data_IF_822461008953
#
_entry.id   IF_822461008953
#
_cell.length_a   1.000
_cell.length_b   1.000
_cell.length_c   1.000
_cell.angle_alpha   90.00
_cell.angle_beta   90.00
_cell.angle_gamma   90.00
#
_symmetry.space_group_name_H-M   'P 1'
#
loop_
_entity.id
_entity.type
_entity.pdbx_description
1 polymer ?
#
# COMPACT_ATOMS: atom_id res chain seq x y z
N UNK A 1 7.49 33.32 -42.64
CA UNK A 1 7.70 32.02 -41.18
C UNK A 1 6.81 32.07 -40.72
N UNK A 2 5.74 31.14 -40.52
CA UNK A 2 4.63 31.31 -40.13
C UNK A 2 4.83 30.85 -38.37
N UNK A 3 4.31 31.92 -37.51
CA UNK A 3 3.86 31.93 -35.94
C UNK A 3 2.45 31.10 -35.87
N UNK A 4 2.77 29.29 -35.88
CA UNK A 4 0.96 29.26 -35.47
C UNK A 4 0.67 28.08 -34.43
N UNK A 5 0.41 29.16 -33.40
CA UNK A 5 -0.90 28.16 -32.35
C UNK A 5 0.50 27.28 -31.18
N UNK A 6 -0.05 27.51 -30.18
CA UNK A 6 0.75 26.85 -28.93
C UNK A 6 -0.95 26.70 -27.95
N UNK A 7 -2.26 26.71 -28.90
CA UNK A 7 -3.34 26.54 -27.87
C UNK A 7 -4.28 25.03 -27.84
N UNK A 8 -3.69 24.49 -28.78
CA UNK A 8 -4.69 22.90 -28.94
C UNK A 8 -4.37 22.22 -28.14
N UNK A 9 -3.32 21.91 -27.19
CA UNK A 9 -2.68 20.75 -25.96
C UNK A 9 -3.61 20.86 -24.89
N UNK A 10 -4.70 21.88 -24.71
CA UNK A 10 -4.88 22.01 -23.28
C UNK A 10 -6.51 21.07 -23.32
N UNK A 11 -7.01 20.75 -24.32
CA UNK A 11 -8.07 20.29 -24.76
C UNK A 11 -8.31 18.76 -24.55
N UNK A 12 -6.75 17.99 -24.89
CA UNK A 12 -6.77 16.32 -24.88
C UNK A 12 -6.54 16.20 -23.55
N UNK A 13 -6.46 17.01 -22.83
CA UNK A 13 -5.67 16.65 -20.78
C UNK A 13 -6.93 16.41 -20.35
N UNK A 14 -8.34 17.49 -20.53
CA UNK A 14 -9.22 17.45 -19.69
C UNK A 14 -10.04 15.87 -20.02
N UNK A 15 -10.29 15.68 -21.42
CA UNK A 15 -10.79 14.69 -22.06
C UNK A 15 -10.15 12.84 -21.87
N UNK A 16 -9.06 13.01 -21.45
CA UNK A 16 -8.41 11.81 -21.29
C UNK A 16 -8.95 11.30 -19.70
N UNK A 17 -8.47 12.89 -18.70
CA UNK A 17 -8.65 12.43 -16.75
C UNK A 17 -10.47 11.95 -16.70
N UNK A 18 -11.57 12.51 -17.99
CA UNK A 18 -12.37 12.02 -17.42
C UNK A 18 -12.80 10.85 -17.59
N UNK A 19 -12.59 9.97 -18.55
CA UNK A 19 -12.50 8.53 -19.01
C UNK A 19 -12.03 7.60 -18.03
N UNK A 20 -11.32 7.71 -17.28
CA UNK A 20 -10.41 7.46 -15.88
C UNK A 20 -11.44 7.08 -14.61
N UNK A 21 -12.05 7.91 -14.29
CA UNK A 21 -12.82 8.44 -13.19
C UNK A 21 -14.59 7.86 -13.24
N UNK A 22 -14.78 6.47 -12.51
CA UNK A 22 -16.32 6.12 -12.61
C UNK A 22 -16.90 6.83 -12.72
N UNK A 23 -18.22 7.39 -13.23
CA UNK A 23 -19.54 8.05 -13.09
C UNK A 23 -19.94 7.31 -12.28
N UNK A 24 -20.21 6.56 -10.80
CA UNK A 24 -21.04 5.93 -10.06
C UNK A 24 -21.07 6.50 -8.47
N UNK A 25 -21.47 7.93 -8.95
CA UNK A 25 -21.72 8.32 -7.13
C UNK A 25 -22.92 9.64 -8.04
N UNK A 26 -24.17 9.19 -8.04
CA UNK A 26 -25.28 10.27 -8.34
C UNK A 26 -26.36 9.49 -8.38
N UNK A 27 -27.13 9.34 -7.57
CA UNK A 27 -28.94 8.68 -7.33
C UNK A 27 -29.09 8.00 -6.36
N UNK A 28 -29.66 8.75 -5.46
CA UNK A 28 -30.31 8.04 -4.31
C UNK A 28 -30.58 8.81 -3.48
N UNK A 29 -31.43 9.41 -3.57
CA UNK A 29 -32.56 10.38 -3.00
C UNK A 29 -33.84 9.94 -2.72
N UNK A 30 -34.58 10.25 -1.36
CA UNK A 30 -35.81 9.84 -0.60
C UNK A 30 -36.09 8.07 -0.53
N UNK A 31 -35.96 8.07 0.84
CA UNK A 31 -37.41 7.33 2.16
C UNK A 31 -37.05 8.18 3.32
N UNK A 32 -38.27 8.76 3.33
CA UNK A 32 -39.15 9.77 4.72
C UNK A 32 -39.14 8.20 6.11
N UNK A 33 -38.37 8.34 7.09
CA UNK A 33 -38.89 7.79 8.42
C UNK A 33 -38.73 8.53 9.49
N UNK A 34 -39.90 8.14 10.56
CA UNK A 34 -40.00 8.95 11.42
C UNK A 34 -39.41 9.42 12.64
N UNK A 35 -39.28 10.48 13.51
CA UNK A 35 -38.56 10.32 14.54
C UNK A 35 -39.22 9.30 16.11
N UNK A 36 -38.11 8.77 16.79
CA UNK A 36 -38.68 8.21 17.97
C UNK A 36 -37.58 8.15 19.00
N UNK A 37 -37.35 8.90 19.87
CA UNK A 37 -36.59 8.93 20.75
C UNK A 37 -35.70 7.93 21.50
N UNK A 38 -34.73 7.92 22.34
CA UNK A 38 -34.63 7.74 23.87
C UNK A 38 -32.92 7.93 23.64
N UNK A 39 -32.48 8.76 24.25
CA UNK A 39 -31.08 8.90 25.13
C UNK A 39 -30.59 8.11 26.40
N UNK A 40 -30.34 7.26 26.23
CA UNK A 40 -29.48 6.58 27.29
C UNK A 40 -27.89 7.16 27.37
N UNK A 41 -26.99 7.62 28.00
CA UNK A 41 -25.96 7.94 28.75
C UNK A 41 -25.29 6.51 29.18
N UNK A 42 -24.06 6.22 27.59
CA UNK A 42 -23.09 5.54 28.10
C UNK A 42 -21.64 6.16 27.62
N UNK A 43 -21.33 6.22 29.10
CA UNK A 43 -19.97 6.99 29.31
C UNK A 43 -19.59 6.19 30.49
N UNK A 44 -18.96 4.41 29.85
CA UNK A 44 -18.03 4.05 31.13
C UNK A 44 -17.26 2.73 31.04
N UNK A 45 -17.94 1.63 29.60
CA UNK A 45 -17.43 0.53 29.64
C UNK A 45 -16.70 0.23 28.16
N UNK A 46 -15.72 1.08 28.21
CA UNK A 46 -15.01 0.23 26.95
C UNK A 46 -13.04 -0.22 27.12
N UNK A 47 -12.64 -0.09 28.62
CA UNK A 47 -11.27 -0.71 28.86
C UNK A 47 -11.65 -1.63 28.57
N UNK A 48 -12.54 -2.49 29.62
CA UNK A 48 -12.49 -3.77 30.56
C UNK A 48 -13.00 -5.02 28.83
N UNK A 49 -13.77 -4.49 28.26
CA UNK A 49 -14.21 -5.77 26.87
C UNK A 49 -12.88 -5.64 26.21
N UNK A 50 -12.29 -5.01 26.04
CA UNK A 50 -10.37 -4.69 24.69
C UNK A 50 -9.72 -5.68 25.54
N UNK A 51 -9.84 -6.01 26.77
CA UNK A 51 -8.76 -6.79 27.67
C UNK A 51 -9.64 -8.56 27.06
N UNK A 52 -10.37 -8.69 28.04
CA UNK A 52 -11.06 -9.98 27.67
C UNK A 52 -11.22 -10.74 26.44
N UNK A 53 -11.37 -9.83 25.25
CA UNK A 53 -11.66 -10.06 23.58
C UNK A 53 -10.01 -10.69 23.08
N UNK A 54 -9.17 -10.25 23.50
CA UNK A 54 -7.65 -10.30 23.03
C UNK A 54 -7.11 -11.46 23.52
N UNK A 55 -7.70 -11.99 25.22
CA UNK A 55 -6.96 -13.52 25.38
C UNK A 55 -7.82 -14.34 25.43
N UNK A 56 -9.18 -14.19 24.45
CA UNK A 56 -10.00 -15.66 24.56
C UNK A 56 -9.20 -16.57 23.16
N UNK A 57 -8.75 -15.39 22.11
CA UNK A 57 -8.46 -16.20 21.34
C UNK A 57 -6.60 -16.76 20.75
N UNK A 58 -6.42 -16.06 21.79
CA UNK A 58 -4.84 -16.94 21.75
C UNK A 58 -4.73 -18.11 22.51
N UNK A 59 -5.70 -18.52 23.40
CA UNK A 59 -5.52 -19.89 24.12
C UNK A 59 -6.49 -20.93 23.31
N UNK A 60 -7.58 -21.08 22.57
CA UNK A 60 -7.57 -21.63 21.56
C UNK A 60 -7.52 -22.08 20.13
N UNK A 61 -6.50 -21.09 19.71
CA UNK A 61 -5.14 -21.50 18.50
C UNK A 61 -4.00 -22.14 19.57
N UNK A 62 -3.80 -22.19 20.42
CA UNK A 62 -2.89 -23.48 20.69
C UNK A 62 -3.25 -24.50 20.98
N UNK A 63 -4.60 -25.02 20.95
CA UNK A 63 -4.69 -26.85 21.36
C UNK A 63 -5.02 -27.09 19.90
N UNK A 64 -4.67 -26.41 18.82
CA UNK A 64 -4.61 -27.39 17.64
C UNK A 64 -3.79 -27.02 17.11
N UNK A 65 -3.02 -28.57 16.46
CA UNK A 65 -1.72 -29.30 16.18
C UNK A 65 -1.40 -28.48 14.88
N UNK A 66 -0.21 -28.61 14.44
CA UNK A 66 0.08 -28.13 12.32
C UNK A 66 -1.06 -28.36 12.23
N UNK A 67 -1.47 -27.54 10.88
CA UNK A 67 -2.43 -28.26 9.90
C UNK A 67 -1.80 -29.44 9.23
N UNK A 68 -2.28 -30.67 8.73
CA UNK A 68 -1.33 -31.48 8.07
C UNK A 68 -2.27 -30.95 6.80
N UNK A 69 -1.19 -30.78 5.51
CA UNK A 69 -1.00 -30.12 4.60
C UNK A 69 -1.56 -31.31 3.50
N UNK A 70 -2.43 -31.77 2.50
CA UNK A 70 -2.69 -32.98 1.54
C UNK A 70 -2.92 -32.18 0.32
N UNK A 71 -1.77 -32.77 -0.26
CA UNK A 71 -0.22 -33.18 -0.08
C UNK A 71 0.83 -32.50 0.51
N UNK A 72 1.65 -33.12 0.99
CA UNK A 72 2.78 -32.67 1.93
C UNK A 72 3.43 -31.08 1.22
N UNK A 73 3.99 -30.60 1.99
CA UNK A 73 5.04 -29.59 1.39
C UNK A 73 5.79 -30.04 0.44
N UNK A 74 6.11 -29.25 -0.74
CA UNK A 74 7.14 -29.81 -1.59
C UNK A 74 8.33 -29.21 -1.28
N UNK A 75 9.65 -29.54 -1.98
CA UNK A 75 11.13 -28.87 -1.51
C UNK A 75 10.96 -27.28 -1.84
N UNK A 76 10.29 -26.99 -2.78
CA UNK A 76 10.14 -25.78 -3.21
C UNK A 76 9.22 -24.79 -2.67
N UNK A 77 8.11 -25.12 -1.85
CA UNK A 77 7.35 -24.54 -0.67
C UNK A 77 8.23 -24.38 0.43
N UNK A 78 8.71 -25.46 1.18
CA UNK A 78 9.64 -25.76 2.27
C UNK A 78 10.76 -24.31 1.81
N UNK A 79 11.38 -24.30 0.25
CA UNK A 79 12.47 -23.24 0.55
C UNK A 79 11.94 -21.98 0.28
N UNK A 80 10.77 -21.49 0.06
CA UNK A 80 10.24 -20.50 -0.26
C UNK A 80 9.67 -19.92 1.11
N UNK A 81 9.36 -20.96 2.24
CA UNK A 81 8.89 -20.46 3.53
C UNK A 81 10.23 -20.36 4.19
N UNK A 82 10.93 -20.68 4.22
CA UNK A 82 12.18 -20.49 4.74
C UNK A 82 12.65 -19.07 4.61
N UNK A 83 12.57 -18.95 2.95
CA UNK A 83 13.22 -17.62 2.85
C UNK A 83 12.34 -16.44 3.05
N UNK A 84 10.82 -16.53 3.25
CA UNK A 84 9.62 -15.59 3.43
C UNK A 84 10.00 -15.71 5.65
N UNK A 85 9.81 -16.60 6.11
CA UNK A 85 10.27 -16.67 7.56
C UNK A 85 11.44 -15.99 7.65
N UNK A 86 12.70 -16.41 7.30
CA UNK A 86 13.98 -15.29 7.49
C UNK A 86 13.59 -13.82 6.95
N UNK A 87 13.04 -13.46 5.98
CA UNK A 87 12.69 -11.93 5.45
C UNK A 87 11.80 -11.27 6.61
N UNK A 88 11.04 -11.96 7.11
CA UNK A 88 9.95 -11.50 8.06
C UNK A 88 10.61 -11.31 9.38
N UNK A 89 11.89 -11.78 9.78
CA UNK A 89 12.59 -11.67 11.40
C UNK A 89 12.09 -10.20 11.46
N UNK A 90 12.24 -9.63 12.32
CA UNK A 90 12.03 -8.25 13.06
C UNK A 90 13.52 -7.61 12.73
N UNK A 91 14.53 -7.95 12.64
CA UNK A 91 15.82 -7.37 11.79
C UNK A 91 15.01 -6.36 10.91
N UNK A 92 14.97 -7.29 9.74
CA UNK A 92 14.34 -6.92 8.46
C UNK A 92 13.25 -5.42 8.34
N UNK A 93 12.30 -5.63 9.25
CA UNK A 93 11.33 -4.43 9.35
C UNK A 93 11.97 -3.06 9.85
N UNK A 94 12.88 -3.44 10.78
CA UNK A 94 13.92 -2.39 11.62
C UNK A 94 14.35 -1.84 10.11
N UNK A 95 15.06 -2.24 9.82
CA UNK A 95 16.00 -2.03 8.17
C UNK A 95 15.27 -0.88 7.13
N UNK A 96 13.92 -1.98 7.08
CA UNK A 96 13.18 -1.31 5.88
C UNK A 96 13.22 0.19 6.16
N UNK A 97 12.75 0.43 7.66
CA UNK A 97 12.15 1.69 8.72
C UNK A 97 13.26 2.09 8.63
N UNK A 98 14.45 2.07 8.61
CA UNK A 98 15.84 2.83 8.41
C UNK A 98 15.90 3.19 6.86
N UNK A 99 15.94 2.22 5.87
CA UNK A 99 16.55 2.57 4.84
C UNK A 99 14.91 3.71 4.10
N UNK A 100 13.94 3.33 4.54
CA UNK A 100 12.55 4.46 4.11
C UNK A 100 12.90 5.92 5.03
N UNK A 101 13.26 5.95 5.83
CA UNK A 101 14.27 7.41 6.21
C UNK A 101 15.40 7.57 5.88
N UNK A 102 16.17 6.87 5.62
CA UNK A 102 17.19 7.52 4.15
C UNK A 102 16.59 7.75 2.80
N UNK A 103 15.82 7.11 2.81
CA UNK A 103 15.13 7.53 1.26
C UNK A 103 14.77 8.78 1.18
N UNK A 104 13.89 9.01 2.70
CA UNK A 104 13.43 10.46 2.31
C UNK A 104 14.88 11.73 2.43
N UNK A 105 15.45 11.15 3.11
CA UNK A 105 16.81 12.36 3.59
C UNK A 105 17.71 12.17 2.04
N UNK A 106 17.96 11.36 1.95
CA UNK A 106 18.47 11.05 0.25
C UNK A 106 17.82 11.89 -0.66
N UNK A 107 17.11 11.62 -1.24
CA UNK A 107 15.48 12.04 -1.57
C UNK A 107 15.42 13.55 -1.83
N UNK A 108 15.23 14.41 -0.36
CA UNK A 108 15.65 15.89 -0.12
C UNK A 108 16.79 16.27 -1.01
N UNK A 109 18.02 15.20 -0.41
CA UNK A 109 19.13 16.17 -0.75
C UNK A 109 19.42 16.08 -2.29
N UNK A 110 19.00 14.66 -2.97
CA UNK A 110 19.23 14.80 -4.34
C UNK A 110 18.27 15.88 -4.88
N UNK A 111 17.11 16.22 -4.48
CA UNK A 111 16.17 17.32 -5.14
C UNK A 111 16.99 19.15 -4.76
N UNK A 112 17.02 19.39 -3.72
CA UNK A 112 18.28 20.27 -3.26
C UNK A 112 19.62 20.59 -4.35
N UNK A 113 20.39 20.16 -4.53
CA UNK A 113 20.65 19.18 -5.75
C UNK A 113 20.77 19.63 -6.57
N UNK A 114 19.40 19.18 -7.10
CA UNK A 114 18.74 19.14 -8.80
C UNK A 114 18.53 20.50 -8.87
N UNK A 115 18.04 21.23 -7.75
CA UNK A 115 17.10 22.69 -7.97
C UNK A 115 18.37 23.39 -7.92
N UNK A 116 19.77 23.00 -7.75
CA UNK A 116 20.55 24.36 -7.38
C UNK A 116 21.04 25.10 -6.54
N UNK A 117 19.71 24.59 -5.10
CA UNK A 117 19.49 25.80 -3.75
C UNK A 117 20.56 24.81 -3.02
N UNK A 118 21.83 25.21 -2.85
CA UNK A 118 23.29 24.62 -2.32
C UNK A 118 24.40 26.04 -3.04
N UNK A 119 25.16 26.61 -2.03
CA UNK A 119 26.28 26.98 -2.24
C UNK A 119 27.74 26.09 -1.90
N UNK A 120 27.39 25.46 -2.76
CA UNK A 120 29.31 24.35 -3.08
C UNK A 120 29.47 24.88 -4.39
N UNK A 121 29.00 25.75 -5.11
CA UNK A 121 29.90 26.24 -6.06
C UNK A 121 30.25 27.77 -6.00
N UNK A 122 31.55 27.68 -6.10
CA UNK A 122 32.18 29.66 -5.82
C UNK A 122 31.24 30.76 -6.26
N UNK A 123 30.54 30.59 -8.17
CA UNK A 123 30.94 31.13 -8.59
C UNK A 123 28.87 30.95 -8.84
N UNK A 124 27.51 31.80 -8.38
CA UNK A 124 26.45 31.62 -8.43
C UNK A 124 25.72 30.94 -9.78
N UNK A 125 26.66 31.57 -10.95
CA UNK A 125 26.16 31.26 -12.23
C UNK A 125 26.65 30.12 -12.96
N UNK A 126 27.36 29.35 -12.24
CA UNK A 126 27.59 28.19 -12.27
C UNK A 126 27.54 26.66 -12.39
N UNK A 127 26.52 25.71 -12.13
CA UNK A 127 26.25 24.78 -11.76
C UNK A 127 26.85 23.52 -11.99
N UNK A 128 27.91 23.68 -12.61
CA UNK A 128 28.71 22.29 -13.23
C UNK A 128 29.95 22.54 -12.29
N UNK A 129 30.35 22.41 -11.50
CA UNK A 129 31.46 22.87 -10.09
C UNK A 129 31.58 21.11 -9.92
N UNK A 130 32.85 21.04 -9.52
CA UNK A 130 33.35 19.94 -8.92
C UNK A 130 32.85 19.22 -7.84
N UNK A 131 32.66 19.63 -6.74
CA UNK A 131 32.16 19.55 -5.28
C UNK A 131 30.49 19.02 -5.70
N UNK A 132 29.80 19.71 -6.24
CA UNK A 132 28.67 19.68 -6.67
C UNK A 132 28.10 18.28 -7.52
N UNK A 133 28.55 18.15 -8.46
CA UNK A 133 29.29 16.95 -9.40
C UNK A 133 29.03 16.10 -8.44
N UNK A 134 30.40 15.99 -7.64
CA UNK A 134 30.69 14.67 -6.76
C UNK A 134 29.69 14.37 -5.95
N UNK A 135 28.81 15.42 -5.09
CA UNK A 135 28.01 15.20 -4.28
C UNK A 135 26.44 14.79 -4.92
N UNK A 136 25.74 15.44 -5.83
CA UNK A 136 25.10 14.46 -7.14
C UNK A 136 25.05 12.98 -7.17
N UNK A 137 26.20 12.70 -7.63
CA UNK A 137 26.61 11.56 -8.01
C UNK A 137 26.64 10.97 -6.93
N UNK A 138 27.04 11.11 -5.36
CA UNK A 138 26.94 10.35 -4.64
C UNK A 138 25.71 10.11 -3.96
N UNK A 139 24.51 11.30 -3.91
CA UNK A 139 23.08 10.91 -3.50
C UNK A 139 22.67 10.16 -4.39
N UNK A 140 22.54 10.33 -5.80
CA UNK A 140 22.51 9.29 -6.36
C UNK A 140 22.56 7.75 -6.36
N UNK A 141 23.57 7.46 -6.06
CA UNK A 141 24.27 6.37 -5.86
C UNK A 141 23.72 5.38 -4.58
N UNK A 142 23.73 6.81 -3.89
CA UNK A 142 23.20 6.30 -2.07
C UNK A 142 21.34 5.89 -2.43
N UNK A 143 21.06 6.72 -3.27
CA UNK A 143 19.32 6.56 -3.13
C UNK A 143 19.30 5.34 -4.08
N UNK A 144 19.65 5.35 -5.26
CA UNK A 144 19.82 3.68 -6.00
C UNK A 144 20.05 2.53 -5.15
N UNK A 145 21.15 2.38 -4.21
CA UNK A 145 21.32 2.07 -3.54
C UNK A 145 20.55 1.54 -2.14
N UNK A 146 19.71 2.24 -2.13
CA UNK A 146 18.37 1.96 -1.19
C UNK A 146 17.50 1.62 -2.04
N UNK A 147 17.19 1.91 -3.10
CA UNK A 147 15.66 1.44 -4.00
C UNK A 147 16.20 -0.12 -4.19
N UNK A 148 17.47 -0.40 -4.09
CA UNK A 148 17.67 -2.18 -5.07
C UNK A 148 17.47 -2.75 -3.09
N UNK A 149 18.21 -2.34 -2.06
CA UNK A 149 17.50 -3.09 -0.89
C UNK A 149 16.67 -3.26 -0.69
N UNK A 150 15.32 -2.10 -1.06
CA UNK A 150 14.20 -2.49 -1.09
C UNK A 150 13.39 -3.58 -2.25
N UNK A 151 13.88 -3.84 -3.40
CA UNK A 151 13.89 -4.11 -4.75
C UNK A 151 14.37 -5.99 -3.98
N UNK A 152 15.21 -6.20 -3.24
CA UNK A 152 15.91 -7.51 -3.05
C UNK A 152 15.54 -7.74 -1.91
N UNK A 153 14.83 -7.01 -1.00
CA UNK A 153 13.89 -7.84 0.38
C UNK A 153 12.32 -7.76 -0.26
N UNK A 154 11.78 -7.16 -1.19
CA UNK A 154 10.54 -7.50 -1.74
C UNK A 154 10.43 -8.64 -2.56
N UNK A 155 11.33 -9.02 -3.58
CA UNK A 155 11.49 -9.41 -4.73
C UNK A 155 11.08 -11.08 -3.92
N UNK A 156 11.67 -11.59 -3.39
CA UNK A 156 11.33 -12.98 -3.07
C UNK A 156 9.59 -13.41 -2.47
N UNK A 157 9.30 -12.60 -2.30
CA UNK A 157 7.70 -12.16 -1.83
C UNK A 157 7.14 -11.71 -3.09
N UNK A 158 7.57 -11.07 -4.02
CA UNK A 158 6.85 -10.90 -5.12
C UNK A 158 6.63 -12.05 -6.20
N UNK A 159 7.93 -12.73 -5.86
CA UNK A 159 8.17 -14.22 -6.74
C UNK A 159 7.09 -15.14 -6.57
N UNK A 160 6.78 -15.14 -5.49
CA UNK A 160 6.29 -16.08 -4.68
C UNK A 160 4.58 -16.13 -4.88
N UNK A 161 4.24 -14.49 -4.86
CA UNK A 161 3.13 -14.45 -4.70
C UNK A 161 2.33 -14.70 -6.52
N UNK A 162 3.66 -13.95 -7.47
CA UNK A 162 3.35 -14.50 -8.98
C UNK A 162 3.21 -15.92 -9.13
N UNK A 163 4.45 -16.24 -8.77
CA UNK A 163 4.58 -17.97 -8.89
C UNK A 163 3.29 -18.85 -8.59
N UNK A 164 2.76 -18.40 -6.99
CA UNK A 164 1.48 -19.15 -6.83
C UNK A 164 0.10 -18.88 -7.79
N UNK A 165 0.05 -17.60 -8.57
CA UNK A 165 -1.21 -17.06 -9.03
C UNK A 165 -1.15 -17.76 -10.26
N UNK A 166 0.11 -18.11 -10.86
CA UNK A 166 0.44 -18.36 -12.37
C UNK A 166 0.43 -20.02 -12.19
N UNK A 167 0.02 -20.02 -11.03
CA UNK A 167 -0.04 -21.39 -11.17
C UNK A 167 1.23 -22.36 -10.96
N UNK A 168 2.26 -22.00 -10.65
CA UNK A 168 3.45 -22.33 -11.09
C UNK A 168 4.56 -22.76 -9.86
N UNK A 169 3.87 -22.66 -9.01
CA UNK A 169 4.31 -22.95 -7.85
C UNK A 169 4.14 -24.47 -7.12
N UNK A 170 2.71 -24.40 -7.16
CA UNK A 170 1.88 -25.29 -6.35
C UNK A 170 1.20 -25.79 -7.52
N UNK A 171 1.05 -26.83 -8.38
CA UNK A 171 0.26 -27.05 -9.42
C UNK A 171 -1.50 -28.22 -8.99
N UNK A 172 -1.03 -28.33 -7.34
CA UNK A 172 -1.98 -29.18 -6.82
C UNK A 172 -2.62 -28.45 -5.96
N UNK A 173 -2.45 -26.82 -5.60
CA UNK A 173 -3.12 -26.52 -4.45
C UNK A 173 -4.01 -25.28 -5.50
N UNK A 174 -5.13 -25.03 -4.60
CA UNK A 174 -6.10 -24.60 -5.35
C UNK A 174 -6.15 -22.66 -4.83
N UNK A 175 -5.70 -21.98 -6.38
CA UNK A 175 -5.58 -20.53 -6.30
C UNK A 175 -6.42 -19.68 -6.95
N UNK A 176 -7.40 -20.26 -6.41
CA UNK A 176 -8.99 -19.49 -6.64
C UNK A 176 -9.14 -18.23 -5.68
N UNK A 177 -9.48 -17.31 -6.01
CA UNK A 177 -10.32 -16.42 -5.30
C UNK A 177 -10.67 -16.45 -3.82
N UNK A 178 -10.21 -15.86 -2.80
CA UNK A 178 -10.22 -15.84 -1.12
C UNK A 178 -9.26 -17.04 -0.83
N UNK A 179 -7.99 -17.80 -1.44
CA UNK A 179 -7.34 -18.79 -0.77
C UNK A 179 -5.79 -18.64 -0.99
N UNK A 180 -5.37 -18.47 -0.10
CA UNK A 180 -3.52 -18.38 0.13
C UNK A 180 -2.83 -18.73 -0.30
N UNK A 181 -1.95 -19.24 -0.10
CA UNK A 181 -0.45 -19.32 -1.47
C UNK A 181 -0.19 -20.78 -1.00
N UNK A 182 -1.31 -21.53 0.35
CA UNK A 182 -1.07 -22.76 0.61
C UNK A 182 -2.41 -23.85 0.22
N UNK A 183 -3.34 -22.83 -1.05
CA UNK A 183 -4.64 -23.24 -1.14
C UNK A 183 -5.89 -23.35 0.08
N UNK A 184 -5.07 -22.43 1.19
CA UNK A 184 -6.49 -22.78 2.48
C UNK A 184 -7.25 -21.10 2.29
N UNK A 185 -8.27 -21.05 2.74
CA UNK A 185 -9.33 -19.78 2.83
C UNK A 185 -8.29 -18.92 3.33
N UNK A 186 -8.37 -17.99 3.11
CA UNK A 186 -7.69 -16.72 3.55
C UNK A 186 -8.62 -15.61 4.27
N UNK A 187 -8.09 -15.04 5.29
CA UNK A 187 -9.08 -13.93 5.20
C UNK A 187 -8.47 -12.39 4.52
N UNK A 188 -7.08 -12.69 4.07
CA UNK A 188 -6.53 -11.32 3.75
C UNK A 188 -7.22 -10.95 2.55
N UNK A 189 -7.10 -9.67 2.50
CA UNK A 189 -8.11 -8.65 1.69
C UNK A 189 -7.21 -8.79 0.13
N UNK A 190 -5.65 -9.22 -0.01
CA UNK A 190 -5.29 -9.55 -0.97
C UNK A 190 -5.32 -10.69 -1.87
N UNK A 191 -5.53 -11.44 -1.06
CA UNK A 191 -6.08 -12.93 -1.73
C UNK A 191 -7.38 -13.08 -2.43
N UNK A 192 -7.82 -12.11 -1.97
CA UNK A 192 -9.45 -11.71 -2.69
C UNK A 192 -9.68 -10.73 -3.86
N UNK A 193 -8.11 -10.62 -4.29
CA UNK A 193 -8.44 -9.64 -5.88
C UNK A 193 -8.18 -10.84 -6.74
N UNK A 194 -9.04 -10.40 -8.07
CA UNK A 194 -9.21 -11.31 -9.19
C UNK A 194 -7.77 -12.02 -9.47
N UNK A 195 -7.65 -12.77 -9.94
CA UNK A 195 -6.53 -13.73 -10.44
C UNK A 195 -6.12 -13.11 -11.05
N UNK A 196 -6.49 -12.72 -12.18
CA UNK A 196 -6.42 -12.07 -13.37
C UNK A 196 -5.32 -10.43 -13.08
N UNK A 197 -6.17 -9.36 -12.19
CA UNK A 197 -5.77 -8.17 -11.76
C UNK A 197 -4.33 -8.90 -10.96
N UNK A 198 -4.40 -9.57 -9.89
CA UNK A 198 -3.01 -9.85 -9.42
C UNK A 198 -2.16 -10.48 -9.97
N UNK A 199 -2.03 -11.10 -11.47
CA UNK A 199 -0.88 -11.19 -12.02
C UNK A 199 -0.63 -9.74 -12.71
N UNK A 200 -1.22 -9.20 -13.48
CA UNK A 200 -0.78 -7.82 -13.62
C UNK A 200 -0.28 -6.70 -12.37
N UNK A 201 -0.76 -6.88 -11.42
CA UNK A 201 0.47 -6.08 -10.18
C UNK A 201 1.31 -6.85 -9.97
N UNK A 202 1.34 -8.21 -9.88
CA UNK A 202 2.67 -8.76 -9.65
C UNK A 202 3.13 -8.18 -10.95
N UNK A 203 3.21 -8.95 -12.13
CA UNK A 203 3.99 -8.18 -13.68
C UNK A 203 4.42 -7.29 -13.31
N UNK A 204 4.09 -5.97 -12.32
CA UNK A 204 4.28 -4.27 -12.87
C UNK A 204 5.08 -4.71 -11.42
N UNK A 205 5.15 -5.17 -10.12
CA UNK A 205 5.78 -4.74 -9.09
C UNK A 205 6.87 -5.68 -10.00
N UNK A 206 7.38 -6.93 -10.28
CA UNK A 206 8.38 -7.84 -10.76
C UNK A 206 9.14 -7.07 -11.79
N UNK A 207 8.64 -6.47 -12.37
CA UNK A 207 9.25 -5.37 -13.97
C UNK A 207 10.03 -4.25 -13.12
N UNK A 208 9.21 -3.66 -11.66
CA UNK A 208 10.18 -2.59 -10.92
C UNK A 208 11.26 -3.23 -10.47
N UNK A 209 11.53 -4.45 -9.92
CA UNK A 209 12.45 -5.13 -9.58
C UNK A 209 13.76 -4.69 -10.39
N UNK A 210 13.20 -5.98 -11.65
CA UNK A 210 14.04 -6.25 -12.57
C UNK A 210 14.87 -4.95 -13.11
N UNK A 211 13.75 -3.91 -13.06
CA UNK A 211 14.45 -2.35 -13.79
C UNK A 211 15.04 -1.67 -12.69
N UNK A 212 14.77 -1.92 -11.46
CA UNK A 212 16.57 -1.13 -10.34
C UNK A 212 16.80 -1.96 -10.37
N UNK A 213 17.26 -3.67 -10.40
CA UNK A 213 18.51 -4.21 -10.95
C UNK A 213 19.63 -3.44 -11.62
N UNK A 214 17.94 -3.31 -13.33
CA UNK A 214 19.55 -3.10 -14.10
C UNK A 214 19.94 -1.42 -14.05
N UNK A 215 18.77 -0.63 -13.30
CA UNK A 215 19.53 0.87 -12.89
C UNK A 215 20.82 1.15 -12.04
N UNK A 216 20.98 -0.03 -10.81
CA UNK A 216 22.16 -0.02 -9.96
C UNK A 216 23.19 -0.82 -10.72
N UNK A 217 23.25 -1.82 -11.78
CA UNK A 217 23.71 -2.24 -12.51
C UNK A 217 24.91 -1.04 -13.76
N UNK A 218 23.63 -0.55 -14.01
CA UNK A 218 23.98 0.72 -14.85
C UNK A 218 25.06 1.72 -13.63
N UNK A 219 24.60 1.97 -12.93
CA UNK A 219 25.47 2.88 -11.87
C UNK A 219 26.56 2.47 -11.78
N UNK A 220 26.86 1.19 -11.94
CA UNK A 220 28.69 0.50 -11.37
C UNK A 220 29.26 0.86 -12.68
N UNK A 221 28.43 0.32 -13.83
CA UNK A 221 29.07 0.53 -15.41
C UNK A 221 29.73 2.08 -15.22
N UNK A 222 28.77 3.10 -15.24
CA UNK A 222 28.70 4.17 -15.31
C UNK A 222 29.37 4.89 -13.72
N UNK A 223 29.91 4.76 -12.92
CA UNK A 223 30.18 5.41 -11.92
C UNK A 223 30.48 6.81 -11.22
N UNK A 224 31.14 7.52 -12.70
CA UNK A 224 30.93 9.11 -12.37
C UNK A 224 30.28 9.57 -13.00
N UNK A 225 29.93 11.39 -12.45
CA UNK A 225 29.03 12.20 -13.05
C UNK A 225 29.28 12.09 -14.75
N UNK A 226 30.54 12.43 -15.10
CA UNK A 226 31.02 12.49 -16.35
C UNK A 226 30.77 11.45 -17.46
N UNK A 227 30.75 10.10 -16.77
CA UNK A 227 30.10 8.75 -17.75
C UNK A 227 28.76 8.51 -17.55
N UNK A 228 28.23 9.08 -16.50
CA UNK A 228 26.56 9.07 -16.31
C UNK A 228 25.68 9.45 -17.35
N UNK A 229 26.48 10.75 -17.56
CA UNK A 229 25.69 12.20 -18.22
C UNK A 229 26.42 11.97 -19.82
N UNK A 230 27.19 11.06 -20.05
CA UNK A 230 28.25 10.94 -21.14
C UNK A 230 26.88 9.82 -21.97
N UNK A 231 27.06 9.58 -23.78
CA UNK A 231 26.36 8.17 -24.08
C UNK A 231 27.25 7.27 -23.88
N UNK A 232 27.09 6.40 -23.84
CA UNK A 232 25.19 5.56 -23.64
C UNK A 232 24.71 5.93 -22.28
N UNK A 233 25.41 5.83 -20.98
CA UNK A 233 25.23 6.08 -19.68
C UNK A 233 23.99 7.30 -19.28
N UNK A 234 24.36 8.11 -19.89
CA UNK A 234 22.78 9.30 -19.09
C UNK A 234 21.65 8.32 -19.91
N UNK A 235 21.23 8.00 -21.54
CA UNK A 235 20.38 7.03 -21.89
C UNK A 235 19.86 5.86 -21.06
N UNK A 236 20.69 4.80 -20.36
CA UNK A 236 20.59 3.70 -19.88
C UNK A 236 19.78 4.45 -18.56
N UNK A 237 20.90 4.60 -17.62
CA UNK A 237 20.39 5.31 -16.14
C UNK A 237 19.57 5.84 -16.17
N UNK A 238 19.02 7.18 -16.76
CA UNK A 238 17.75 7.60 -16.67
C UNK A 238 16.74 6.35 -17.55
N UNK A 239 16.39 5.68 -18.21
CA UNK A 239 15.47 4.98 -18.57
C UNK A 239 15.14 3.76 -17.79
N UNK A 240 16.49 3.19 -17.05
CA UNK A 240 16.11 2.13 -16.34
C UNK A 240 15.31 2.62 -14.73
N UNK A 241 16.27 3.94 -14.08
CA UNK A 241 15.09 4.55 -13.26
C UNK A 241 13.98 5.20 -13.44
N UNK A 242 13.35 5.90 -14.48
CA UNK A 242 12.62 6.18 -14.93
C UNK A 242 11.40 5.04 -15.11
N UNK A 243 11.58 3.89 -15.61
CA UNK A 243 10.93 2.89 -15.62
C UNK A 243 11.28 2.54 -14.04
N UNK A 244 11.47 2.13 -13.33
CA UNK A 244 11.07 1.58 -12.19
C UNK A 244 10.20 2.26 -11.43
N UNK A 245 10.73 3.52 -11.19
CA UNK A 245 9.25 4.25 -10.52
C UNK A 245 8.20 4.33 -11.49
N UNK A 246 8.03 4.01 -12.56
CA UNK A 246 6.38 4.12 -13.08
C UNK A 246 5.70 2.54 -13.14
N UNK A 247 6.66 1.69 -12.65
CA UNK A 247 6.01 0.31 -12.79
C UNK A 247 5.60 0.11 -11.21
N UNK A 248 6.19 0.63 -9.99
CA UNK A 248 6.48 0.91 -9.13
C UNK A 248 4.93 1.43 -8.58
N UNK A 249 4.49 2.79 -9.39
CA UNK A 249 3.79 3.88 -8.79
C UNK A 249 2.50 3.02 -9.95
N UNK A 250 2.69 2.63 -10.88
CA UNK A 250 1.08 1.81 -11.54
C UNK A 250 0.73 0.47 -10.39
N UNK A 251 1.87 -0.71 -10.01
CA UNK A 251 1.77 -1.53 -9.75
C UNK A 251 1.15 -1.52 -7.58
N UNK A 252 1.58 -0.08 -7.68
CA UNK A 252 0.80 0.21 -6.17
C UNK A 252 -0.43 0.81 -5.72
N UNK A 253 -0.49 2.03 -7.18
CA UNK A 253 -1.11 2.57 -7.62
C UNK A 253 -3.01 1.27 -7.83
N UNK A 254 -2.92 0.35 -8.36
CA UNK A 254 -3.10 -0.43 -8.79
C UNK A 254 -3.92 -1.88 -7.66
N UNK A 255 -2.93 -1.84 -7.09
CA UNK A 255 -2.99 -2.98 -6.08
C UNK A 255 -4.55 -1.99 -4.74
N UNK A 256 -3.92 -1.16 -4.85
CA UNK A 256 -4.73 -0.15 -3.57
C UNK A 256 -6.26 0.37 -4.40
N UNK A 257 -6.19 0.89 -5.55
CA UNK A 257 -7.75 0.42 -6.56
C UNK A 257 -8.54 -0.79 -6.54
N UNK A 258 -6.98 -2.09 -6.41
CA UNK A 258 -8.47 -2.92 -6.18
C UNK A 258 -8.55 -3.71 -4.75
N UNK A 259 -8.02 -3.32 -3.93
CA UNK A 259 -8.17 -3.31 -2.20
C UNK A 259 -9.60 -2.50 -1.94
N UNK A 260 -9.23 -1.44 -2.47
CA UNK A 260 -10.60 -0.74 -2.40
C UNK A 260 -11.67 -1.00 -2.72
N UNK A 261 -11.65 -1.83 -3.99
CA UNK A 261 -12.54 -2.10 -4.39
C UNK A 261 -13.56 -3.10 -3.68
N UNK A 262 -12.80 -4.29 -3.12
CA UNK A 262 -12.94 -5.16 -2.45
C UNK A 262 -13.89 -4.77 -0.66
N UNK A 263 -13.27 -4.14 -0.50
CA UNK A 263 -13.22 -3.03 0.64
C UNK A 263 -14.90 -2.37 0.35
N UNK A 264 -15.45 -1.90 -0.47
CA UNK A 264 -16.62 -1.26 -0.74
C UNK A 264 -17.49 -2.85 -0.79
N UNK A 265 -17.34 -3.06 -1.23
CA UNK A 265 -18.14 -4.78 -1.41
C UNK A 265 -18.17 -5.39 -0.23
N UNK A 266 -17.65 -5.58 0.86
CA UNK A 266 -17.21 -6.42 1.74
C UNK A 266 -16.98 -5.37 2.88
N UNK A 267 -17.54 -4.10 3.47
CA UNK A 267 -17.11 -3.23 4.57
C UNK A 267 -16.81 -3.90 5.96
N UNK A 268 -17.51 -5.26 6.04
CA UNK A 268 -17.49 -5.56 7.72
C UNK A 268 -16.42 -6.86 7.66
N UNK A 269 -15.71 -7.45 6.51
CA UNK A 269 -15.08 -8.27 6.33
C UNK A 269 -13.78 -8.27 6.47
N UNK A 270 -13.25 -7.31 6.00
CA UNK A 270 -11.30 -6.87 5.61
C UNK A 270 -11.25 -5.49 6.76
N UNK A 271 -10.41 -5.27 7.25
CA UNK A 271 -9.81 -4.24 7.85
C UNK A 271 -10.10 -2.78 7.23
N UNK A 272 -10.28 -1.44 7.36
CA UNK A 272 -10.08 -0.27 7.02
C UNK A 272 -8.99 -0.28 5.73
N UNK A 273 -9.34 -0.22 4.82
CA UNK A 273 -8.34 -0.19 3.84
C UNK A 273 -7.42 1.96 4.27
N UNK A 274 -6.30 1.92 3.46
CA UNK A 274 -5.78 2.79 3.68
C UNK A 274 -5.84 4.10 3.25
N UNK A 275 -6.74 3.95 2.02
CA UNK A 275 -7.58 4.78 1.34
C UNK A 275 -8.56 5.65 2.71
N UNK A 276 -9.22 4.89 3.09
CA UNK A 276 -10.02 5.13 4.08
C UNK A 276 -9.28 6.04 5.23
N UNK A 277 -8.34 4.91 6.02
CA UNK A 277 -7.59 5.46 7.15
C UNK A 277 -7.29 7.06 6.52
N UNK A 278 -6.50 7.33 5.20
CA UNK A 278 -5.96 8.69 5.03
C UNK A 278 -7.21 9.64 5.11
N UNK A 279 -8.29 9.36 4.11
CA UNK A 279 -9.81 9.68 4.32
C UNK A 279 -10.36 10.82 5.54
N UNK A 280 -10.17 9.23 6.39
CA UNK A 280 -10.43 9.39 8.08
C UNK A 280 -9.73 10.45 8.91
N UNK A 281 -8.06 10.20 8.63
CA UNK A 281 -7.51 11.65 9.26
C UNK A 281 -7.56 13.09 8.59
N UNK A 282 -7.70 13.10 7.04
CA UNK A 282 -7.69 13.84 6.29
C UNK A 282 -9.12 15.21 7.04
N UNK A 283 -10.18 14.57 7.09
CA UNK A 283 -11.32 14.69 7.56
C UNK A 283 -11.10 15.55 9.19
N UNK A 284 -10.74 14.50 10.17
CA UNK A 284 -9.96 14.86 11.62
C UNK A 284 -9.81 15.72 11.44
N UNK A 285 -8.44 16.45 10.63
CA UNK A 285 -7.34 17.14 10.63
C UNK A 285 -8.39 18.45 10.09
N UNK A 286 -9.20 18.86 9.34
CA UNK A 286 -9.93 19.48 9.18
C UNK A 286 -11.12 19.95 10.30
N UNK A 287 -11.41 19.38 10.60
CA UNK A 287 -12.39 19.41 11.89
C UNK A 287 -11.47 20.12 13.03
N UNK A 288 -10.20 19.32 13.21
CA UNK A 288 -9.46 20.23 13.84
C UNK A 288 -9.28 21.72 13.84
N UNK A 289 -9.07 22.05 12.14
CA UNK A 289 -8.23 22.89 11.76
C UNK A 289 -9.61 24.53 12.06
N UNK A 290 -10.79 23.53 11.67
CA UNK A 290 -11.92 24.72 11.99
C UNK A 290 -12.28 25.08 13.04
N UNK A 291 -11.84 23.98 13.70
CA UNK A 291 -12.29 24.40 15.55
C UNK A 291 -11.72 25.25 16.40
N UNK A 292 -9.96 25.41 15.63
CA UNK A 292 -9.25 26.06 15.69
C UNK A 292 -9.34 27.67 15.24
N UNK A 293 -9.48 27.75 14.10
CA UNK A 293 -9.94 28.93 13.24
C UNK A 293 -10.95 29.78 13.53
N UNK A 294 -12.00 29.37 14.50
CA UNK A 294 -13.48 29.93 14.95
C UNK A 294 -13.18 29.66 16.44
N UNK A 295 -12.25 30.28 16.98
CA UNK A 295 -12.22 30.24 18.44
C UNK A 295 -13.82 31.09 19.10
N UNK A 296 -14.34 32.04 18.40
CA UNK A 296 -14.85 33.42 18.66
C UNK A 296 -16.71 33.46 18.54
N UNK A 297 -17.23 32.64 17.77
CA UNK A 297 -18.53 32.06 17.88
C UNK A 297 -19.19 30.77 18.05
N UNK A 298 -20.26 30.94 18.99
CA UNK A 298 -21.13 29.99 19.17
C UNK A 298 -21.69 28.52 18.40
N UNK A 299 -21.02 28.51 17.36
CA UNK A 299 -21.28 27.54 16.04
C UNK A 299 -20.76 25.88 16.33
N UNK A 300 -20.49 25.91 17.42
CA UNK A 300 -19.77 24.88 17.74
C UNK A 300 -21.26 24.04 18.34
N UNK A 301 -22.57 24.43 18.45
CA UNK A 301 -23.55 23.77 18.56
C UNK A 301 -23.69 23.24 16.84
N UNK A 302 -23.65 23.58 16.00
CA UNK A 302 -24.35 23.53 14.96
C UNK A 302 -23.11 22.37 13.99
N UNK A 303 -22.12 22.27 14.52
CA UNK A 303 -21.45 21.67 13.49
C UNK A 303 -21.26 19.70 14.35
N UNK A 304 -22.09 19.95 15.86
CA UNK A 304 -22.12 18.47 16.59
C UNK A 304 -23.28 17.98 15.81
N UNK A 305 -24.07 18.74 15.58
CA UNK A 305 -25.29 17.62 14.87
C UNK A 305 -25.01 16.98 13.44
N UNK A 306 -24.64 18.03 12.58
CA UNK A 306 -23.88 17.05 11.12
C UNK A 306 -23.24 16.28 11.70
N UNK A 307 -21.95 15.92 12.59
CA UNK A 307 -21.48 14.80 13.12
C UNK A 307 -22.04 14.06 13.48
N UNK A 308 -23.08 13.83 14.18
CA UNK A 308 -23.88 12.75 14.79
C UNK A 308 -24.49 12.32 13.57
N UNK A 309 -25.23 12.93 13.33
CA UNK A 309 -26.85 12.38 11.70
C UNK A 309 -25.21 11.69 11.15
N UNK A 310 -24.04 11.79 10.55
CA UNK A 310 -23.36 11.03 9.53
C UNK A 310 -22.99 9.45 10.14
N UNK A 311 -22.53 10.25 11.55
CA UNK A 311 -21.73 8.89 12.23
C UNK A 311 -22.78 7.84 13.01
N UNK A 312 -23.64 8.21 13.37
CA UNK A 312 -25.12 7.40 13.58
C UNK A 312 -25.71 6.82 12.45
N UNK A 313 -25.35 7.11 11.48
CA UNK A 313 -26.01 6.30 10.39
C UNK A 313 -24.98 5.39 9.70
N UNK A 314 -23.78 5.92 9.79
CA UNK A 314 -22.81 5.02 9.60
C UNK A 314 -22.39 4.31 10.70
N UNK A 315 -22.12 4.36 12.07
CA UNK A 315 -21.87 3.55 13.30
C UNK A 315 -23.27 2.47 13.41
N UNK A 316 -24.41 2.59 13.02
CA UNK A 316 -25.56 1.71 13.10
C UNK A 316 -25.71 0.59 12.11
N UNK A 317 -24.46 1.45 10.61
CA UNK A 317 -24.47 0.50 9.78
C UNK A 317 -23.31 -0.97 9.86
N UNK A 318 -22.52 -0.24 10.92
CA UNK A 318 -21.46 -0.68 11.24
C UNK A 318 -21.00 -1.17 12.33
N UNK A 319 -21.81 -1.61 13.16
CA UNK A 319 -22.10 -2.35 14.11
C UNK A 319 -22.88 -3.67 13.54
N UNK A 320 -21.97 -4.91 13.33
CA UNK A 320 -22.47 -6.13 12.85
C UNK A 320 -23.59 -6.48 12.99
N UNK A 321 -24.63 -6.52 12.66
CA UNK A 321 -25.66 -7.80 12.70
C UNK A 321 -24.66 -8.92 12.34
N UNK A 322 -24.87 -9.51 13.68
CA UNK A 322 -24.49 -10.93 13.58
C UNK A 322 -25.70 -11.45 13.17
N UNK A 323 -25.48 -11.66 11.84
CA UNK A 323 -26.51 -12.54 11.16
C UNK A 323 -26.19 -14.15 11.35
N UNK A 324 -26.87 -14.35 12.77
CA UNK A 324 -26.68 -15.89 13.38
C UNK A 324 -26.83 -16.50 11.52
N UNK A 325 -25.79 -17.25 11.06
CA UNK A 325 -25.71 -17.97 9.56
C UNK A 325 -26.80 -18.86 10.26
N UNK A 326 -27.74 -19.00 8.70
CA UNK A 326 -28.85 -19.97 9.04
C UNK A 326 -28.11 -21.42 9.21
N UNK A 327 -29.33 -22.08 10.16
CA UNK A 327 -28.65 -23.48 10.65
C UNK A 327 -28.25 -24.20 9.88
N UNK A 328 -27.13 -24.05 8.94
CA UNK A 328 -26.42 -24.98 8.11
C UNK A 328 -25.16 -25.53 9.19
N UNK A 329 -25.76 -26.84 9.54
CA UNK A 329 -24.63 -27.47 10.04
C UNK A 329 -23.37 -27.35 10.48
N UNK A 330 -23.29 -26.53 11.55
CA UNK A 330 -21.84 -26.24 12.25
C UNK A 330 -20.67 -27.26 12.20
N UNK A 331 -20.24 -27.02 10.85
CA UNK A 331 -19.15 -27.19 10.88
C UNK A 331 -18.12 -26.40 11.99
N UNK A 332 -17.28 -26.93 12.40
CA UNK A 332 -16.49 -25.95 13.31
C UNK A 332 -15.53 -24.75 12.46
N UNK A 333 -15.69 -23.89 12.29
CA UNK A 333 -15.37 -23.36 11.20
C UNK A 333 -13.96 -22.46 11.76
N UNK A 334 -13.21 -23.79 11.54
CA UNK A 334 -11.56 -23.60 12.63
C UNK A 334 -11.42 -22.31 11.83
N UNK A 335 -10.49 -21.24 12.41
CA UNK A 335 -9.76 -20.19 12.35
C UNK A 335 -8.80 -20.72 12.20
N UNK A 336 -7.73 -20.96 11.26
CA UNK A 336 -6.03 -21.53 11.10
C UNK A 336 -5.59 -20.41 10.63
N UNK A 337 -5.42 -20.26 12.02
CA UNK A 337 -4.07 -18.60 11.75
C UNK A 337 -2.67 -19.83 11.59
N UNK A 338 -2.06 -19.56 10.54
CA UNK A 338 -0.52 -20.10 10.59
C UNK A 338 0.04 -18.84 11.01
N UNK A 339 1.29 -19.60 11.28
CA UNK A 339 2.19 -18.48 12.10
C UNK A 339 2.95 -17.12 10.73
N UNK A 340 2.12 -17.10 9.61
CA UNK A 340 2.31 -16.00 8.40
C UNK A 340 1.62 -15.34 8.75
N UNK A 341 -0.09 -15.48 9.60
CA UNK A 341 -0.89 -14.65 9.49
C UNK A 341 -0.40 -13.27 10.68
N UNK A 342 0.61 -13.37 11.21
CA UNK A 342 1.06 -12.10 12.09
C UNK A 342 1.90 -11.30 11.51
N UNK A 343 2.00 -11.19 10.32
CA UNK A 343 3.11 -10.58 9.65
C UNK A 343 2.04 -9.43 8.98
N UNK A 344 2.48 -8.16 9.93
CA UNK A 344 3.16 -6.29 9.43
C UNK A 344 3.80 -6.15 8.76
N UNK A 345 4.40 -6.84 8.18
CA UNK A 345 5.28 -7.07 7.28
C UNK A 345 4.85 -6.57 5.64
N UNK A 346 3.55 -6.65 5.45
CA UNK A 346 2.84 -6.09 4.88
C UNK A 346 2.83 -4.53 3.75
N UNK A 347 3.11 -3.56 5.28
CA UNK A 347 3.16 -2.24 4.96
C UNK A 347 4.73 -2.23 3.97
N UNK A 348 5.00 -3.19 4.00
CA UNK A 348 6.71 -3.03 3.05
C UNK A 348 6.97 -3.73 2.31
N UNK A 349 5.92 -4.51 1.34
CA UNK A 349 5.78 -5.17 0.43
C UNK A 349 5.07 -4.61 -0.93
N UNK A 350 4.48 -3.68 -0.59
CA UNK A 350 3.61 -2.21 -1.72
C UNK A 350 4.55 -1.45 -1.50
#
# INVERSE_FOLDING_TARGET
MNTASINDSKATKEEILSKFIPETLSNSSDADLEEGGDVVSSSLVTTDVLSNVVTGSTEEMRLRGPVSLEPPLSRSEELRDELLRFLDHPFFQVMGIIVLVLIILSGALFFFLLLGWQTLCDTPSRTDCEPRNTCFNISIQILNGLFTYMAMESMPWRCTQFLHVAGGSCPYRLNDVGYDIFGLPSREIWYHIPKQRRIGICVCLLLNCITQFSNQATRIVYPTFVEANAFPGNFWTNVFFVSSMLFAAIGGVWMLYEEHVIHKKHPNVFAPSVIILITDYVRRRNYIIKRFLCPCCGCSAEIKGELQGNSSDNDQRRRPQIVEPPDHVSTPHHEHVLPLERTNARLWAL
#
